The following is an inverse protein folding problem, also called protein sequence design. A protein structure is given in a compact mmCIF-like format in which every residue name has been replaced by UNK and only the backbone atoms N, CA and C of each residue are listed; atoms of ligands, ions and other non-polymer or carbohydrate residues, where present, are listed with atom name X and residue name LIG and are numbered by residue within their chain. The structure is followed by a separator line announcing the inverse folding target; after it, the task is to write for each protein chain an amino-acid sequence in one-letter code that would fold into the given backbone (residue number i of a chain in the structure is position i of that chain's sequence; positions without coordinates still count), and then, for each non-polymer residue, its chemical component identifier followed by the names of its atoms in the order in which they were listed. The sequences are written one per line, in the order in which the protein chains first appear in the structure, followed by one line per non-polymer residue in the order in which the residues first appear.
data_IF_039678822212
#
_entry.id   IF_039678822212
#
_cell.length_a   1.000
_cell.length_b   1.000
_cell.length_c   1.000
_cell.angle_alpha   90.00
_cell.angle_beta   90.00
_cell.angle_gamma   90.00
#
_symmetry.space_group_name_H-M   'P 1'
#
loop_
_entity.id
_entity.type
_entity.pdbx_description
1 polymer ?
#
# COMPACT_ATOMS: atom_id res chain seq x y z
N UNK A 1 -14.85 -17.18 14.72
CA UNK A 1 -14.00 -17.75 14.78
C UNK A 1 -13.32 -16.79 15.03
N UNK A 2 -12.15 -16.42 15.99
CA UNK A 2 -11.57 -15.62 16.29
C UNK A 2 -10.05 -15.98 16.20
N UNK A 3 -8.84 -15.13 15.84
CA UNK A 3 -7.55 -15.47 14.83
C UNK A 3 -6.62 -16.37 15.94
N UNK A 4 -6.94 -16.51 17.14
CA UNK A 4 -6.49 -17.36 18.28
C UNK A 4 -6.84 -18.55 18.03
N UNK A 5 -8.48 -18.82 18.06
CA UNK A 5 -9.07 -19.89 17.95
C UNK A 5 -8.80 -20.79 16.60
N UNK A 6 -8.16 -19.98 15.35
CA UNK A 6 -7.59 -20.30 13.73
C UNK A 6 -6.38 -21.11 14.18
N UNK A 7 -5.20 -20.17 14.88
CA UNK A 7 -4.11 -20.45 15.19
C UNK A 7 -4.18 -21.82 15.67
N UNK A 8 -5.13 -21.91 16.56
CA UNK A 8 -5.19 -23.17 17.90
C UNK A 8 -5.31 -24.66 17.51
N UNK A 9 -6.09 -24.61 15.79
CA UNK A 9 -6.27 -25.51 15.34
C UNK A 9 -5.30 -25.72 14.10
N UNK A 10 -4.53 -25.12 13.51
CA UNK A 10 -3.14 -25.08 13.46
C UNK A 10 -2.25 -25.63 14.30
N UNK A 11 -2.25 -25.89 15.49
CA UNK A 11 -1.07 -26.01 16.48
C UNK A 11 -0.25 -24.85 16.95
N UNK A 12 -0.17 -23.28 16.03
CA UNK A 12 0.38 -22.49 16.46
C UNK A 12 0.08 -21.44 17.53
N UNK A 13 1.24 -20.39 17.75
CA UNK A 13 0.67 -18.89 18.54
C UNK A 13 1.03 -18.41 17.74
N UNK A 14 0.91 -17.25 17.99
CA UNK A 14 0.99 -15.50 17.67
C UNK A 14 2.41 -15.49 17.35
N UNK A 15 3.63 -15.84 18.09
CA UNK A 15 4.72 -15.47 17.80
C UNK A 15 5.02 -16.37 16.52
N UNK A 16 4.54 -17.88 16.42
CA UNK A 16 4.96 -18.80 15.32
C UNK A 16 4.59 -17.84 13.70
N UNK A 17 3.34 -17.05 13.58
CA UNK A 17 2.94 -16.60 12.80
C UNK A 17 3.92 -15.00 12.41
N UNK A 18 4.41 -13.84 13.34
CA UNK A 18 5.37 -13.02 13.59
C UNK A 18 6.53 -13.77 13.36
N UNK A 19 7.53 -15.11 13.29
CA UNK A 19 8.37 -15.28 12.91
C UNK A 19 8.34 -15.85 11.39
N UNK A 20 7.44 -16.50 11.21
CA UNK A 20 6.65 -17.06 9.63
C UNK A 20 6.84 -15.29 8.41
N UNK A 21 5.64 -14.63 9.24
CA UNK A 21 5.96 -13.42 8.22
C UNK A 21 7.02 -12.49 8.30
N UNK A 22 7.87 -12.54 9.56
CA UNK A 22 8.76 -11.51 9.58
C UNK A 22 10.13 -11.46 8.12
N UNK A 23 10.34 -12.16 7.30
CA UNK A 23 11.27 -12.17 6.16
C UNK A 23 10.40 -11.60 4.82
N UNK A 24 8.99 -11.82 5.02
CA UNK A 24 8.58 -11.23 4.39
C UNK A 24 8.34 -9.19 4.57
N UNK A 25 8.20 -9.26 5.84
CA UNK A 25 7.97 -8.25 6.20
C UNK A 25 9.07 -7.28 5.97
N UNK A 26 10.10 -7.64 6.07
CA UNK A 26 11.50 -7.40 6.42
C UNK A 26 11.81 -6.95 4.63
N UNK A 27 11.65 -8.04 3.83
CA UNK A 27 11.34 -7.53 1.93
C UNK A 27 10.33 -6.54 1.61
N UNK A 28 9.12 -6.35 2.01
CA UNK A 28 8.11 -5.39 1.97
C UNK A 28 8.80 -3.83 2.51
N UNK A 29 9.32 -3.69 3.37
CA UNK A 29 9.33 -2.54 4.03
C UNK A 29 10.98 -2.04 3.53
N UNK A 30 12.08 -3.15 3.23
CA UNK A 30 12.86 -2.70 2.29
C UNK A 30 12.17 -1.99 0.83
N UNK A 31 11.86 -2.92 0.22
CA UNK A 31 11.18 -2.19 -0.91
C UNK A 31 10.63 -1.43 -0.87
N UNK A 32 9.32 -0.60 -0.11
CA UNK A 32 9.35 0.56 -0.04
C UNK A 32 10.00 1.84 0.29
N UNK A 33 11.24 1.56 0.77
CA UNK A 33 12.36 2.40 1.47
C UNK A 33 13.13 2.51 0.20
N UNK A 34 13.63 1.32 -0.18
CA UNK A 34 14.05 1.38 -1.82
C UNK A 34 13.31 2.67 -2.47
N UNK A 35 12.00 2.14 -3.00
CA UNK A 35 10.62 3.17 -3.63
C UNK A 35 10.93 4.26 -3.62
N UNK A 36 10.48 4.81 -2.28
CA UNK A 36 10.53 5.93 -1.91
C UNK A 36 12.28 6.98 -2.01
N UNK A 37 13.15 5.90 -2.07
CA UNK A 37 14.76 6.92 -2.52
C UNK A 37 14.73 7.36 -3.46
N UNK A 38 14.36 6.19 -4.32
CA UNK A 38 14.29 6.20 -5.64
C UNK A 38 13.68 7.51 -6.62
N UNK A 39 12.61 7.34 -6.06
CA UNK A 39 11.73 8.70 -6.51
C UNK A 39 12.52 10.04 -5.88
N UNK A 40 12.78 9.74 -4.62
CA UNK A 40 13.57 11.06 -4.15
C UNK A 40 14.26 11.54 -5.12
N UNK A 41 15.26 10.92 -5.55
CA UNK A 41 16.86 10.84 -6.26
C UNK A 41 16.23 11.39 -7.88
N UNK A 42 15.29 10.65 -8.58
CA UNK A 42 15.27 10.76 -9.51
C UNK A 42 14.11 12.06 -9.80
N UNK A 43 13.67 12.73 -8.84
CA UNK A 43 12.74 13.74 -8.93
C UNK A 43 11.43 13.37 -9.54
N UNK A 44 11.15 11.82 -9.27
CA UNK A 44 9.60 11.83 -9.26
C UNK A 44 8.41 12.00 -8.31
N UNK A 45 7.56 12.83 -8.94
CA UNK A 45 6.23 12.97 -8.31
C UNK A 45 5.12 12.56 -8.80
N UNK A 46 3.69 12.14 -7.96
CA UNK A 46 2.16 12.67 -8.86
C UNK A 46 1.80 14.37 -8.65
N UNK A 47 1.23 14.65 -9.82
CA UNK A 47 0.40 16.04 -9.29
C UNK A 47 -0.72 15.58 -8.86
N UNK A 48 -1.09 16.32 -8.29
CA UNK A 48 -2.69 16.52 -6.88
C UNK A 48 -4.11 16.47 -8.24
N UNK A 49 -4.03 16.50 -9.73
CA UNK A 49 -4.53 16.27 -10.37
C UNK A 49 -4.56 14.30 -10.84
N UNK A 50 -3.25 14.15 -11.17
CA UNK A 50 -3.19 12.54 -10.91
C UNK A 50 -3.76 11.83 -9.30
N UNK A 51 -3.00 12.08 -8.29
CA UNK A 51 -3.46 11.86 -7.16
C UNK A 51 -4.99 11.81 -7.43
N UNK A 52 -5.59 12.64 -7.41
CA UNK A 52 -6.83 12.97 -7.11
C UNK A 52 -7.82 11.78 -8.19
N UNK A 53 -6.94 11.98 -9.15
CA UNK A 53 -8.02 11.07 -10.40
C UNK A 53 -8.01 9.20 -9.66
N UNK A 54 -6.73 9.31 -9.47
CA UNK A 54 -6.67 7.81 -8.55
C UNK A 54 -7.92 7.60 -7.13
N UNK A 55 -7.39 8.38 -6.58
CA UNK A 55 -8.39 8.11 -4.84
C UNK A 55 -9.22 7.92 -5.42
N UNK A 56 -10.08 8.97 -6.51
CA UNK A 56 -11.59 8.63 -7.44
C UNK A 56 -12.01 7.94 -7.68
N UNK A 57 -11.26 6.92 -8.42
CA UNK A 57 -11.48 5.43 -9.36
C UNK A 57 -11.36 4.71 -8.03
N UNK A 58 -10.84 4.75 -6.77
CA UNK A 58 -11.02 3.38 -5.88
C UNK A 58 -12.38 4.00 -4.69
N UNK A 59 -13.26 5.53 -5.00
CA UNK A 59 -14.13 5.52 -4.19
C UNK A 59 -15.21 5.18 -5.08
N UNK A 60 -15.10 4.99 -6.61
CA UNK A 60 -16.58 4.21 -7.35
C UNK A 60 -16.65 2.98 -6.83
N UNK A 61 -15.62 2.27 -6.00
CA UNK A 61 -16.25 0.79 -5.48
C UNK A 61 -17.08 1.04 -4.87
N UNK A 62 -17.19 2.46 -3.79
CA UNK A 62 -18.16 2.09 -2.42
C UNK A 62 -19.84 2.98 -3.39
N UNK A 63 -21.01 2.14 -2.85
CA UNK A 63 -22.27 2.22 -3.16
C UNK A 63 -22.80 3.49 -2.86
N UNK A 64 -21.90 4.33 -1.34
CA UNK A 64 -22.70 5.65 -1.73
C UNK A 64 -21.85 6.38 -0.94
N UNK A 65 -21.79 7.78 -0.92
CA UNK A 65 -21.12 9.49 -0.77
C UNK A 65 -20.90 8.95 1.05
N UNK A 66 -22.64 8.43 1.90
CA UNK A 66 -22.53 7.96 2.69
C UNK A 66 -21.74 6.79 3.51
N UNK A 67 -21.53 5.93 2.50
CA UNK A 67 -20.76 4.73 3.27
C UNK A 67 -18.82 5.24 2.92
N UNK A 68 -18.47 6.30 1.71
CA UNK A 68 -17.06 6.82 1.86
C UNK A 68 -16.95 7.63 3.32
N UNK A 69 -17.97 8.70 3.41
CA UNK A 69 -17.65 9.72 4.02
C UNK A 69 -17.40 8.60 5.79
N UNK A 70 -17.93 7.75 5.98
CA UNK A 70 -18.02 6.54 7.59
C UNK A 70 -17.14 5.59 7.86
N UNK A 71 -16.61 5.32 6.50
CA UNK A 71 -15.30 4.37 6.31
C UNK A 71 -13.84 4.86 5.75
N UNK A 72 -13.63 5.42 4.84
CA UNK A 72 -12.61 6.38 4.46
C UNK A 72 -12.08 7.35 5.44
N UNK A 73 -10.86 7.11 5.45
CA UNK A 73 -9.95 8.29 5.70
C UNK A 73 -9.25 9.05 4.36
N UNK A 74 -10.29 9.85 3.79
CA UNK A 74 -9.90 10.64 2.34
C UNK A 74 -8.35 10.66 2.59
N UNK A 75 -7.66 11.32 3.68
CA UNK A 75 -6.25 12.15 3.52
C UNK A 75 -5.34 10.25 3.57
N UNK A 76 -5.60 9.44 4.33
CA UNK A 76 -5.00 8.48 3.83
C UNK A 76 -5.18 7.70 2.46
N UNK A 77 -6.35 7.81 2.27
CA UNK A 77 -6.41 7.66 0.53
C UNK A 77 -5.35 8.33 -0.08
N UNK A 78 -5.49 9.61 -0.37
CA UNK A 78 -5.08 10.19 -0.78
C UNK A 78 -3.33 10.10 -0.91
N UNK A 79 -2.76 10.52 0.04
CA UNK A 79 -1.60 9.89 0.53
C UNK A 79 -1.14 8.10 -0.05
N UNK A 80 -1.94 7.24 0.18
CA UNK A 80 -1.54 5.98 -0.44
C UNK A 80 -1.83 6.09 -2.10
N UNK A 81 -2.46 6.68 -2.69
CA UNK A 81 -3.02 6.93 -4.18
C UNK A 81 -1.63 7.52 -4.59
N UNK A 82 -0.70 8.44 -3.94
CA UNK A 82 0.76 9.84 -4.47
C UNK A 82 1.20 8.57 -4.27
N UNK A 83 1.91 7.60 -3.06
CA UNK A 83 2.96 6.70 -2.83
C UNK A 83 3.00 5.69 -4.03
N UNK A 84 1.72 5.07 -4.27
CA UNK A 84 1.40 4.00 -5.39
C UNK A 84 1.51 4.67 -6.96
N UNK A 85 1.62 5.97 -7.08
CA UNK A 85 1.71 6.50 -8.49
C UNK A 85 3.22 6.81 -8.48
N UNK A 86 3.25 7.15 -6.98
CA UNK A 86 4.93 7.71 -7.45
C UNK A 86 5.81 6.15 -7.55
N UNK A 87 5.69 5.31 -6.99
CA UNK A 87 6.16 3.73 -7.07
C UNK A 87 5.53 3.36 -8.47
N UNK A 88 4.81 3.28 -9.19
CA UNK A 88 4.73 3.08 -10.13
C UNK A 88 5.40 3.95 -11.38
N UNK A 89 5.59 4.86 -11.60
CA UNK A 89 6.73 5.90 -11.84
C UNK A 89 7.86 5.31 -12.05
N UNK A 90 8.28 5.35 -11.05
CA UNK A 90 9.58 4.42 -10.70
C UNK A 90 9.78 3.46 -11.56
N UNK A 91 8.73 2.20 -11.29
CA UNK A 91 8.64 1.23 -11.87
C UNK A 91 9.46 1.43 -13.67
N UNK A 92 8.36 2.56 -14.16
CA UNK A 92 8.09 2.55 -15.49
C UNK A 92 9.99 3.08 -15.94
N UNK A 93 10.02 3.51 -15.36
CA UNK A 93 11.59 4.19 -15.52
C UNK A 93 12.86 3.47 -15.52
N UNK A 94 13.03 2.16 -14.18
CA UNK A 94 13.49 1.22 -13.84
C UNK A 94 13.48 0.24 -15.28
N UNK A 95 12.47 -0.14 -15.67
CA UNK A 95 11.75 -0.91 -17.03
C UNK A 95 12.28 -0.49 -18.21
N UNK A 96 12.33 1.16 -18.56
CA UNK A 96 13.19 1.53 -19.55
C UNK A 96 14.47 1.55 -19.90
N UNK A 97 15.56 1.45 -18.75
CA UNK A 97 17.13 0.92 -18.76
C UNK A 97 17.50 -0.65 -19.36
N UNK A 98 16.62 -1.35 -19.67
CA UNK A 98 16.85 -2.83 -20.22
C UNK A 98 16.78 -2.18 -21.26
#
# INVERSE_FOLDING_TARGET
VNLDQYLAKLKKKREDLQKDWEPQAKKRVLSALILEKLAKIEGISASSEEIEAEANKTLQYYKSVKDVKKNIDMKGLYNYSKVMLENEKVFEKLEKLK
#
